data_IF_272634840089
#
_entry.id   IF_272634840089
#
_cell.length_a   1.000
_cell.length_b   1.000
_cell.length_c   1.000
_cell.angle_alpha   90.00
_cell.angle_beta   90.00
_cell.angle_gamma   90.00
#
_symmetry.space_group_name_H-M   'P 1'
#
loop_
_entity.id
_entity.type
_entity.pdbx_description
1 polymer ?
#
# COMPACT_ATOMS: atom_id res chain seq x y z
N UNK A 1 28.36 24.56 -39.72
CA UNK A 1 29.12 24.46 -38.65
C UNK A 1 29.23 22.93 -37.71
N UNK A 2 29.65 21.92 -37.84
CA UNK A 2 29.30 20.19 -37.22
C UNK A 2 29.39 20.48 -35.95
N UNK A 3 28.30 19.64 -35.39
CA UNK A 3 27.93 18.64 -33.94
C UNK A 3 28.65 18.89 -32.68
N UNK A 4 28.10 18.88 -31.47
CA UNK A 4 28.28 17.90 -30.26
C UNK A 4 27.04 17.57 -29.57
N UNK A 5 27.20 16.22 -29.79
CA UNK A 5 26.33 15.52 -28.76
C UNK A 5 27.23 15.38 -27.25
N UNK A 6 26.32 15.55 -26.62
CA UNK A 6 26.43 14.95 -24.93
C UNK A 6 24.92 14.10 -24.39
N UNK A 7 24.93 12.90 -24.68
CA UNK A 7 23.53 12.21 -23.91
C UNK A 7 24.65 11.49 -22.45
N UNK A 8 23.76 11.86 -21.72
CA UNK A 8 24.08 11.34 -20.62
C UNK A 8 22.53 11.38 -19.55
N UNK A 9 22.01 10.21 -19.01
CA UNK A 9 21.06 10.68 -18.13
C UNK A 9 20.61 8.56 -18.76
N UNK A 10 21.40 7.63 -18.65
CA UNK A 10 20.92 6.22 -18.25
C UNK A 10 19.64 6.40 -16.95
N UNK A 11 18.93 6.79 -17.05
CA UNK A 11 17.35 6.20 -16.45
C UNK A 11 17.53 6.61 -14.67
N UNK A 12 18.25 7.70 -14.21
CA UNK A 12 17.23 8.05 -12.99
C UNK A 12 16.41 7.73 -12.86
N UNK A 13 15.81 7.36 -12.20
CA UNK A 13 14.08 6.79 -11.64
C UNK A 13 14.03 7.82 -10.65
N UNK A 14 13.34 9.62 -11.68
CA UNK A 14 13.45 10.27 -11.02
C UNK A 14 11.67 10.60 -9.91
N UNK A 15 12.11 10.83 -8.58
CA UNK A 15 10.73 10.42 -7.67
C UNK A 15 10.36 12.33 -7.44
N UNK A 16 8.81 12.10 -7.93
CA UNK A 16 7.70 13.19 -7.58
C UNK A 16 6.81 12.99 -6.07
N UNK A 17 7.56 13.41 -5.07
CA UNK A 17 6.76 13.63 -4.01
C UNK A 17 5.52 14.76 -4.52
N UNK A 18 4.27 14.38 -3.76
CA UNK A 18 3.10 15.10 -3.96
C UNK A 18 3.23 16.37 -2.98
N UNK A 19 2.55 17.32 -3.18
CA UNK A 19 2.26 18.45 -2.69
C UNK A 19 2.25 18.03 -0.95
N UNK A 20 2.57 18.71 -0.21
CA UNK A 20 2.09 19.13 1.49
C UNK A 20 1.14 19.09 1.81
N UNK A 21 0.36 19.94 1.08
CA UNK A 21 -1.08 19.88 1.19
C UNK A 21 -2.13 18.71 0.70
N UNK A 22 -2.16 17.49 -0.27
CA UNK A 22 -2.48 16.79 -0.53
C UNK A 22 -2.17 15.87 0.09
N UNK A 23 -0.62 15.52 0.70
CA UNK A 23 0.16 14.60 1.77
C UNK A 23 -0.62 15.08 3.40
N UNK A 24 -1.33 15.90 3.69
CA UNK A 24 -1.58 16.43 4.79
C UNK A 24 -2.81 15.83 4.72
N UNK A 25 -3.85 15.56 3.67
CA UNK A 25 -5.43 15.32 3.68
C UNK A 25 -5.25 13.62 3.52
N UNK A 26 -4.27 12.63 3.93
CA UNK A 26 -4.18 11.36 3.47
C UNK A 26 -5.00 10.63 4.22
N UNK A 27 -5.93 9.97 3.45
CA UNK A 27 -7.04 8.96 4.10
C UNK A 27 -6.49 8.00 4.96
N UNK A 28 -5.03 7.50 4.82
CA UNK A 28 -4.04 6.27 5.66
C UNK A 28 -2.52 7.04 5.66
N UNK A 29 -2.22 7.19 7.32
CA UNK A 29 -1.01 6.98 7.82
C UNK A 29 0.00 5.95 7.68
N UNK A 30 1.42 6.08 7.58
CA UNK A 30 2.41 5.32 8.08
C UNK A 30 1.83 4.65 9.54
N UNK A 31 1.15 4.92 10.40
CA UNK A 31 0.65 4.08 11.45
C UNK A 31 -0.56 3.07 11.00
N UNK A 32 -0.79 3.35 10.26
CA UNK A 32 -1.82 2.11 9.77
C UNK A 32 -0.94 0.25 9.17
N UNK A 33 0.09 1.12 8.28
CA UNK A 33 1.37 -0.25 8.08
C UNK A 33 2.08 -0.28 9.26
N UNK A 34 2.27 0.23 10.15
CA UNK A 34 2.84 -0.67 11.52
C UNK A 34 2.20 -0.93 12.01
N UNK A 35 0.49 -0.83 12.19
CA UNK A 35 -0.38 -1.93 12.52
C UNK A 35 -0.70 -3.20 11.77
N UNK A 36 -0.32 -2.82 10.68
CA UNK A 36 -0.57 -4.82 9.93
C UNK A 36 0.57 -5.16 10.15
N UNK A 37 1.24 -4.58 10.16
CA UNK A 37 2.64 -5.03 10.33
C UNK A 37 2.86 -6.15 11.83
N UNK A 38 2.56 -5.23 12.80
CA UNK A 38 2.59 -5.55 13.74
C UNK A 38 1.30 -7.00 14.20
N UNK A 39 0.32 -7.04 13.68
CA UNK A 39 -1.03 -8.05 14.05
C UNK A 39 -1.61 -8.21 11.92
N UNK A 40 -1.40 -8.45 11.51
CA UNK A 40 -1.96 -8.33 10.13
C UNK A 40 -3.07 -9.00 9.93
N UNK A 41 -3.87 -10.17 10.75
CA UNK A 41 -4.83 -10.36 10.83
C UNK A 41 -5.96 -9.97 11.26
N UNK A 42 -5.30 -9.63 12.69
CA UNK A 42 -5.84 -8.24 13.83
C UNK A 42 -6.65 -6.94 12.66
N UNK A 43 -5.56 -6.93 12.01
CA UNK A 43 -5.72 -5.45 11.19
C UNK A 43 -6.80 -5.49 10.08
N UNK A 44 -6.68 -6.75 9.86
CA UNK A 44 -8.00 -7.24 8.49
C UNK A 44 -9.51 -7.20 9.15
N UNK A 45 -9.31 -7.66 10.09
CA UNK A 45 -10.74 -8.03 11.20
C UNK A 45 -11.22 -6.43 11.64
N UNK A 46 -10.33 -5.92 11.82
CA UNK A 46 -10.80 -4.45 12.91
C UNK A 46 -11.63 -3.80 11.05
N UNK A 47 -10.29 -3.67 10.05
CA UNK A 47 -10.85 -2.99 8.74
C UNK A 47 -12.33 -3.34 8.54
N UNK A 48 -12.34 -4.73 8.31
CA UNK A 48 -13.63 -5.81 7.99
C UNK A 48 -15.31 -5.53 8.90
N UNK A 49 -14.47 -5.52 10.01
CA UNK A 49 -15.63 -4.92 11.03
C UNK A 49 -16.64 -3.31 11.15
N UNK A 50 -15.53 -2.35 10.23
CA UNK A 50 -16.56 -1.27 9.72
C UNK A 50 -17.73 -1.28 8.91
N UNK A 51 -17.74 -2.31 7.78
CA UNK A 51 -18.40 -2.68 7.14
C UNK A 51 -19.88 -3.14 7.76
N UNK A 52 -20.73 -2.57 7.26
CA UNK A 52 -22.25 -3.75 7.77
C UNK A 52 -21.94 -4.88 7.29
N UNK A 53 -22.40 -5.90 8.05
CA UNK A 53 -22.80 -7.24 7.69
C UNK A 53 -23.73 -7.86 8.18
N UNK A 54 -24.78 -8.66 7.35
CA UNK A 54 -26.18 -9.16 7.99
C UNK A 54 -25.62 -10.73 8.90
N UNK A 55 -24.64 -10.97 8.76
CA UNK A 55 -23.60 -11.91 9.40
C UNK A 55 -22.31 -12.05 9.44
N UNK A 56 -22.04 -11.39 10.62
CA UNK A 56 -20.40 -11.19 11.10
C UNK A 56 -19.77 -13.42 10.78
N UNK A 57 -18.11 -12.23 10.15
CA UNK A 57 -17.27 -13.55 9.81
C UNK A 57 -16.63 -14.23 11.20
N UNK A 58 -16.39 -15.29 11.25
CA UNK A 58 -15.75 -16.01 12.20
C UNK A 58 -14.44 -16.48 11.68
N UNK A 59 -13.97 -15.88 10.62
CA UNK A 59 -12.46 -16.61 10.44
C UNK A 59 -12.06 -15.46 9.40
N UNK A 60 -10.96 -14.68 9.56
CA UNK A 60 -10.21 -13.76 8.67
C UNK A 60 -9.56 -14.31 7.24
N UNK A 61 -9.32 -15.22 7.36
CA UNK A 61 -8.39 -15.50 6.25
C UNK A 61 -8.08 -16.97 6.57
N UNK A 62 -8.56 -18.03 5.55
CA UNK A 62 -8.37 -19.49 5.75
C UNK A 62 -7.65 -19.78 4.16
N UNK A 63 -6.38 -20.47 4.37
CA UNK A 63 -5.45 -21.06 3.25
C UNK A 63 -5.57 -22.44 3.32
N UNK A 64 -6.71 -22.87 3.74
CA UNK A 64 -6.59 -24.65 3.84
C UNK A 64 -6.76 -25.55 2.36
N UNK A 65 -7.18 -24.64 1.64
CA UNK A 65 -7.19 -24.79 0.05
C UNK A 65 -6.50 -23.98 -0.87
N UNK A 66 -5.17 -23.28 -0.43
CA UNK A 66 -4.68 -22.57 -1.11
C UNK A 66 -3.79 -23.39 -2.21
N UNK A 67 -3.60 -22.95 -3.79
CA UNK A 67 -2.65 -23.68 -4.56
C UNK A 67 -1.64 -23.25 -4.32
N UNK A 68 -0.97 -24.61 -4.12
CA UNK A 68 0.40 -25.06 -3.42
C UNK A 68 1.56 -23.73 -5.19
N UNK A 69 2.41 -23.25 -4.95
CA UNK A 69 3.26 -22.99 -6.02
C UNK A 69 4.23 -24.17 -6.25
#
# INVERSE_FOLDING_TARGET
MTTSTSGTDETAVASYAPSAEFAAQANAGADLYAAAENDRLGFWAEQARRLHWHTPFTEVLDWSDAPVA
#
